data_IF_203375835076
#
_entry.id   IF_203375835076
#
_cell.length_a   1.000
_cell.length_b   1.000
_cell.length_c   1.000
_cell.angle_alpha   90.00
_cell.angle_beta   90.00
_cell.angle_gamma   90.00
#
_symmetry.space_group_name_H-M   'P 1'
#
loop_
_entity.id
_entity.type
_entity.pdbx_description
1 polymer ?
#
# COMPACT_ATOMS: atom_id res chain seq x y z
N UNK A 1 -2.47 40.46 47.19
CA UNK A 1 -1.07 40.35 46.77
C UNK A 1 -1.47 40.83 45.02
N UNK A 2 -1.89 41.60 44.54
CA UNK A 2 -2.17 41.82 43.36
C UNK A 2 -0.68 41.74 42.21
N UNK A 3 -1.00 41.29 40.80
CA UNK A 3 -0.72 41.85 39.79
C UNK A 3 -1.48 41.52 38.80
N UNK A 4 -1.78 42.87 38.04
CA UNK A 4 -2.77 42.86 36.90
C UNK A 4 -2.24 43.58 35.69
N UNK A 5 -2.75 43.69 34.29
CA UNK A 5 -2.36 44.84 33.40
C UNK A 5 -1.16 44.08 32.70
N UNK A 6 -0.70 44.87 31.37
CA UNK A 6 -1.10 45.53 30.76
C UNK A 6 -1.23 44.99 28.93
N UNK A 7 -2.30 45.36 28.14
CA UNK A 7 -1.89 45.31 26.28
C UNK A 7 -1.23 46.28 26.22
N UNK A 8 -0.50 47.08 25.05
CA UNK A 8 -0.07 48.03 24.80
C UNK A 8 -0.40 47.80 23.13
N UNK A 9 -1.02 48.43 22.80
CA UNK A 9 -1.16 49.02 20.94
C UNK A 9 0.32 49.98 20.60
N UNK A 10 0.74 50.31 19.80
CA UNK A 10 0.95 51.34 18.96
C UNK A 10 1.00 50.87 17.48
N UNK A 11 0.32 52.24 17.21
CA UNK A 11 0.26 52.55 15.61
C UNK A 11 1.54 53.60 14.85
N UNK A 12 1.72 54.01 13.65
CA UNK A 12 2.87 54.69 12.97
C UNK A 12 4.15 54.42 12.44
N UNK A 13 4.73 54.54 11.89
CA UNK A 13 4.77 55.52 10.65
C UNK A 13 4.71 55.32 9.30
N UNK A 14 4.59 55.72 7.97
CA UNK A 14 4.81 56.10 6.76
C UNK A 14 6.10 56.92 6.52
N UNK A 15 6.59 56.90 5.71
CA UNK A 15 7.71 57.75 5.31
C UNK A 15 8.54 56.98 4.07
N UNK A 16 8.24 57.91 2.77
CA UNK A 16 8.64 57.79 1.62
C UNK A 16 10.37 58.06 1.54
N UNK A 17 10.64 56.54 0.90
CA UNK A 17 12.27 57.31 -0.10
C UNK A 17 11.88 56.50 -1.62
N UNK A 18 12.45 57.73 -2.19
CA UNK A 18 12.36 57.17 -3.76
C UNK A 18 13.84 56.68 -3.99
N UNK A 19 14.41 55.59 -4.76
CA UNK A 19 15.37 55.36 -5.08
C UNK A 19 14.72 54.57 -6.75
N UNK A 20 15.43 55.19 -7.57
CA UNK A 20 15.32 54.96 -9.36
C UNK A 20 16.54 53.92 -9.57
N UNK A 21 15.93 53.36 -10.79
CA UNK A 21 16.92 52.72 -11.86
C UNK A 21 17.94 51.73 -10.79
N UNK A 22 17.19 50.21 -11.80
CA UNK A 22 18.45 49.39 -12.63
C UNK A 22 17.46 47.97 -12.64
N UNK A 23 17.35 47.66 -14.26
CA UNK A 23 16.76 47.29 -15.08
C UNK A 23 17.82 45.69 -14.55
N UNK A 24 17.11 44.27 -14.21
CA UNK A 24 17.77 43.12 -14.47
C UNK A 24 16.34 42.73 -15.29
N UNK A 25 16.49 42.35 -16.38
CA UNK A 25 15.81 40.99 -16.84
C UNK A 25 16.15 39.68 -16.81
N UNK A 26 15.35 39.51 -15.70
CA UNK A 26 14.96 37.73 -15.60
C UNK A 26 15.09 37.13 -16.28
N UNK A 27 15.81 35.63 -17.06
CA UNK A 27 15.61 35.17 -17.59
C UNK A 27 14.59 33.83 -17.73
N UNK A 28 14.26 33.97 -18.81
CA UNK A 28 12.88 33.07 -19.38
C UNK A 28 13.15 31.69 -18.41
N UNK A 29 12.61 31.15 -17.61
CA UNK A 29 12.24 29.80 -17.76
C UNK A 29 11.55 28.50 -18.28
N UNK A 30 12.01 28.54 -19.63
CA UNK A 30 11.71 27.17 -20.15
C UNK A 30 12.76 26.48 -20.19
N UNK A 31 12.22 24.64 -20.24
CA UNK A 31 13.35 23.75 -20.07
C UNK A 31 14.05 22.85 -19.00
N UNK A 32 13.30 21.77 -19.20
CA UNK A 32 14.31 20.73 -17.89
C UNK A 32 13.21 20.22 -16.74
N UNK A 33 12.47 19.33 -16.24
CA UNK A 33 12.69 17.95 -17.08
C UNK A 33 10.79 17.52 -16.66
N UNK A 34 10.79 16.63 -17.84
CA UNK A 34 9.79 15.87 -18.44
C UNK A 34 10.73 15.02 -17.38
N UNK A 35 9.54 13.58 -16.73
CA UNK A 35 9.92 12.23 -16.56
C UNK A 35 10.62 12.05 -15.26
N UNK A 36 9.12 12.60 -14.55
CA UNK A 36 9.28 11.48 -12.99
C UNK A 36 7.35 11.38 -12.86
N UNK A 37 7.45 10.23 -13.39
CA UNK A 37 5.54 9.80 -13.02
C UNK A 37 5.44 9.09 -11.91
N UNK A 38 5.48 10.05 -11.34
CA UNK A 38 4.56 9.38 -9.75
C UNK A 38 3.69 8.31 -9.84
N UNK A 39 4.24 7.27 -9.72
CA UNK A 39 3.02 6.22 -9.92
C UNK A 39 2.25 5.97 -8.17
N UNK A 40 2.04 7.22 -7.50
CA UNK A 40 1.19 7.52 -6.43
C UNK A 40 -0.42 7.40 -6.74
N UNK A 41 -1.05 6.60 -6.43
CA UNK A 41 -2.18 6.37 -6.69
C UNK A 41 -3.00 8.05 -6.36
N UNK A 42 -3.60 8.42 -7.39
CA UNK A 42 -4.54 10.19 -7.56
C UNK A 42 -5.35 10.12 -6.19
N UNK A 43 -5.15 10.65 -5.32
CA UNK A 43 -6.43 11.42 -4.41
C UNK A 43 -7.67 11.38 -5.73
N UNK A 44 -8.73 10.19 -5.39
CA UNK A 44 -9.87 10.39 -6.28
C UNK A 44 -10.75 12.11 -5.88
N UNK A 45 -10.71 12.62 -7.50
CA UNK A 45 -11.53 13.74 -7.50
C UNK A 45 -12.79 13.79 -6.74
N UNK A 46 -12.62 14.86 -6.11
CA UNK A 46 -13.78 15.29 -4.96
C UNK A 46 -14.43 16.03 -6.33
N UNK A 47 -15.72 15.53 -6.80
CA UNK A 47 -16.78 15.89 -8.03
C UNK A 47 -17.77 16.74 -6.46
N UNK A 48 -18.17 18.00 -6.87
CA UNK A 48 -18.78 18.69 -5.55
C UNK A 48 -20.51 18.10 -6.31
N UNK A 49 -20.62 17.21 -5.37
CA UNK A 49 -22.18 17.03 -5.72
C UNK A 49 -23.39 17.52 -4.84
N UNK A 50 -24.02 18.50 -5.38
CA UNK A 50 -25.11 18.99 -4.24
C UNK A 50 -26.36 17.98 -4.11
N UNK A 51 -26.01 18.33 -2.44
CA UNK A 51 -27.00 17.07 -1.55
C UNK A 51 -25.98 16.78 -0.16
N UNK A 52 -26.70 16.63 0.91
CA UNK A 52 -25.74 16.46 2.22
C UNK A 52 -25.33 14.89 2.45
N UNK A 53 -23.88 15.09 2.26
CA UNK A 53 -23.30 13.88 2.64
C UNK A 53 -23.89 12.72 3.79
N UNK A 54 -24.34 11.96 3.57
CA UNK A 54 -24.92 10.67 4.87
C UNK A 54 -23.72 10.61 5.73
N UNK A 55 -24.29 10.71 6.88
CA UNK A 55 -23.35 10.05 8.12
C UNK A 55 -22.48 8.65 7.67
N UNK A 56 -22.75 7.89 7.24
CA UNK A 56 -22.10 6.77 7.03
C UNK A 56 -20.80 6.66 5.59
N UNK A 57 -21.29 7.76 4.88
CA UNK A 57 -20.29 8.23 4.06
C UNK A 57 -19.27 8.97 4.83
N UNK A 58 -19.33 9.73 5.30
CA UNK A 58 -18.72 10.72 6.34
C UNK A 58 -17.70 9.85 6.90
N UNK A 59 -18.17 8.81 7.48
CA UNK A 59 -17.51 7.80 8.28
C UNK A 59 -16.57 6.88 7.40
N UNK A 60 -17.11 6.40 6.74
CA UNK A 60 -16.42 5.45 6.04
C UNK A 60 -14.93 6.54 5.30
N UNK A 61 -15.32 7.54 4.82
CA UNK A 61 -13.89 8.31 4.76
C UNK A 61 -12.91 8.64 5.58
N UNK A 62 -13.64 8.98 7.04
CA UNK A 62 -12.91 9.20 8.49
C UNK A 62 -11.84 7.83 8.35
N UNK A 63 -12.83 6.45 8.42
CA UNK A 63 -12.28 5.10 8.94
C UNK A 63 -10.84 5.46 7.76
N UNK A 64 -10.82 5.43 7.25
CA UNK A 64 -10.01 5.62 5.65
C UNK A 64 -8.41 6.33 5.99
N UNK A 65 -8.95 7.19 6.33
CA UNK A 65 -8.02 8.05 6.97
C UNK A 65 -7.63 7.98 8.23
N UNK A 66 -8.17 7.46 9.54
CA UNK A 66 -7.86 7.10 10.10
C UNK A 66 -6.41 5.91 10.04
N UNK A 67 -7.08 5.05 8.87
CA UNK A 67 -6.03 3.63 8.56
C UNK A 67 -4.99 4.69 7.99
N UNK A 68 -4.92 5.41 7.54
CA UNK A 68 -3.58 5.83 6.65
C UNK A 68 -2.74 6.34 7.36
N UNK A 69 -3.10 7.08 8.79
CA UNK A 69 -2.68 7.83 10.08
C UNK A 69 -2.26 6.87 10.87
N UNK A 70 -2.20 5.58 10.32
CA UNK A 70 -2.40 4.11 11.38
C UNK A 70 -2.56 4.20 13.23
N UNK A 71 -4.04 4.81 12.95
CA UNK A 71 -4.74 4.75 14.08
C UNK A 71 -5.93 3.91 13.91
N UNK A 72 -5.41 2.29 14.04
CA UNK A 72 -6.06 1.11 13.08
C UNK A 72 -7.31 1.10 14.29
N UNK A 73 -7.06 1.17 15.49
CA UNK A 73 -8.54 0.61 16.35
C UNK A 73 -9.57 1.96 16.78
N UNK A 74 -8.64 3.18 15.99
CA UNK A 74 -9.97 4.33 15.93
C UNK A 74 -10.79 4.02 14.22
N UNK A 75 -10.13 3.68 13.55
CA UNK A 75 -10.33 3.54 12.23
C UNK A 75 -11.15 2.11 12.17
N UNK A 76 -11.01 1.09 12.96
CA UNK A 76 -12.21 -0.05 13.31
C UNK A 76 -13.46 0.51 13.65
N UNK A 77 -13.49 1.27 14.75
CA UNK A 77 -14.70 1.63 15.36
C UNK A 77 -15.88 2.00 14.51
N UNK A 78 -15.05 2.66 13.69
CA UNK A 78 -15.75 4.13 12.68
C UNK A 78 -16.09 3.04 11.68
N UNK A 79 -15.49 2.13 10.96
CA UNK A 79 -15.97 0.92 9.99
C UNK A 79 -16.86 0.49 11.14
N UNK A 80 -17.12 0.00 12.47
CA UNK A 80 -18.17 -0.51 12.94
C UNK A 80 -19.38 0.33 13.19
N UNK A 81 -19.47 0.97 13.15
CA UNK A 81 -20.45 1.94 12.94
C UNK A 81 -20.61 2.33 11.35
N UNK A 82 -20.72 2.53 10.60
CA UNK A 82 -20.48 2.02 8.84
C UNK A 82 -21.72 0.38 8.75
N UNK A 83 -20.86 0.25 9.09
CA UNK A 83 -21.42 -1.50 8.80
C UNK A 83 -22.81 -1.90 10.11
N UNK A 84 -22.72 -1.38 10.83
CA UNK A 84 -24.25 -1.09 11.84
C UNK A 84 -25.62 -0.33 11.24
N UNK A 85 -24.93 0.50 10.41
CA UNK A 85 -26.34 1.29 9.32
C UNK A 85 -26.09 0.28 7.97
N UNK A 86 -24.93 -0.02 7.16
CA UNK A 86 -25.08 -0.88 5.99
C UNK A 86 -24.21 -2.01 6.26
N UNK A 87 -25.08 -3.41 6.41
CA UNK A 87 -24.54 -4.20 6.78
C UNK A 87 -24.07 -4.99 5.26
N UNK A 88 -24.23 -4.70 4.97
CA UNK A 88 -24.11 -5.57 3.09
C UNK A 88 -23.05 -4.78 2.22
N UNK A 89 -22.57 -3.57 2.98
CA UNK A 89 -21.33 -2.96 2.27
C UNK A 89 -20.28 -3.59 1.97
N UNK A 90 -20.01 -4.51 1.41
CA UNK A 90 -18.34 -5.58 0.97
C UNK A 90 -17.52 -4.55 0.71
N UNK A 91 -17.75 -3.22 0.56
CA UNK A 91 -16.51 -2.35 0.25
C UNK A 91 -15.65 -1.99 1.66
N UNK A 92 -16.70 -1.32 2.33
CA UNK A 92 -16.51 -1.47 4.08
C UNK A 92 -15.88 -2.14 4.86
N UNK A 93 -16.41 -3.62 4.53
CA UNK A 93 -15.74 -5.09 4.66
C UNK A 93 -14.59 -5.32 4.43
N UNK A 94 -14.43 -5.23 3.36
CA UNK A 94 -12.76 -5.82 2.88
C UNK A 94 -12.15 -4.73 3.65
N UNK A 95 -12.11 -3.50 3.34
CA UNK A 95 -11.28 -2.30 4.10
C UNK A 95 -10.80 -2.21 5.96
N UNK A 96 -12.12 -2.83 6.41
CA UNK A 96 -12.12 -3.13 7.79
C UNK A 96 -11.18 -4.41 7.81
N UNK A 97 -11.29 -5.79 6.91
CA UNK A 97 -10.50 -6.60 7.15
C UNK A 97 -8.83 -6.27 6.75
N UNK A 98 -8.82 -5.23 5.51
CA UNK A 98 -7.45 -4.52 5.33
C UNK A 98 -6.93 -4.25 6.93
N UNK A 99 -7.70 -3.20 7.50
CA UNK A 99 -6.87 -2.91 8.68
C UNK A 99 -6.83 -3.72 10.16
N UNK A 100 -7.52 -4.24 9.90
CA UNK A 100 -7.51 -5.55 10.88
C UNK A 100 -5.92 -6.48 10.83
N UNK A 101 -6.21 -6.77 9.54
CA UNK A 101 -4.43 -7.20 9.17
C UNK A 101 -3.24 -6.52 9.11
N UNK A 102 -3.40 -4.98 9.03
CA UNK A 102 -2.36 -4.07 9.24
C UNK A 102 -2.14 -3.75 10.87
N UNK A 103 -3.29 -4.03 11.61
CA UNK A 103 -3.51 -3.64 12.89
C UNK A 103 -2.46 -5.48 13.54
N UNK A 104 -2.34 -6.47 12.65
CA UNK A 104 -1.78 -8.01 13.17
C UNK A 104 -3.34 -9.01 13.64
N UNK A 105 -4.43 -8.44 13.69
CA UNK A 105 -5.18 -8.82 13.82
C UNK A 105 -5.68 -9.99 12.68
N UNK A 106 -5.09 -10.90 12.28
CA UNK A 106 -5.06 -11.58 10.81
C UNK A 106 -6.48 -12.64 10.84
N UNK A 107 -6.44 -13.18 11.93
CA UNK A 107 -8.12 -14.06 12.67
C UNK A 107 -9.07 -13.33 12.29
N UNK A 108 -9.50 -12.07 13.28
CA UNK A 108 -10.70 -11.32 12.78
C UNK A 108 -10.65 -11.05 11.24
N UNK A 109 -9.30 -10.45 10.29
CA UNK A 109 -9.41 -9.94 8.80
C UNK A 109 -10.13 -11.08 8.37
N UNK A 110 -9.41 -12.29 8.40
CA UNK A 110 -9.72 -13.78 7.64
C UNK A 110 -11.08 -13.95 8.31
N UNK A 111 -11.69 -13.88 9.23
CA UNK A 111 -13.15 -13.76 9.27
C UNK A 111 -14.08 -13.37 8.59
N UNK A 112 -13.93 -11.98 8.66
CA UNK A 112 -14.38 -11.53 7.82
C UNK A 112 -14.56 -11.68 6.26
N UNK A 113 -13.33 -11.84 5.13
CA UNK A 113 -13.23 -12.22 4.39
C UNK A 113 -13.68 -13.55 3.74
N UNK A 114 -13.97 -14.02 4.52
CA UNK A 114 -14.25 -15.65 4.34
C UNK A 114 -15.86 -15.52 4.46
N UNK A 115 -16.50 -14.30 5.24
CA UNK A 115 -18.18 -14.72 5.27
C UNK A 115 -19.05 -14.02 4.30
N UNK A 116 -17.89 -13.23 3.38
CA UNK A 116 -18.67 -12.35 1.97
C UNK A 116 -18.02 -13.80 0.78
N UNK A 117 -19.31 -13.35 0.11
CA UNK A 117 -19.62 -14.75 -1.27
C UNK A 117 -18.09 -14.09 -2.23
N UNK A 118 -17.65 -15.47 -2.77
CA UNK A 118 -17.10 -15.17 -3.37
C UNK A 118 -16.75 -14.60 -5.04
N UNK A 119 -17.97 -14.18 -5.23
CA UNK A 119 -18.58 -13.56 -6.23
C UNK A 119 -18.28 -11.79 -6.19
N UNK A 120 -18.75 -11.70 -4.91
CA UNK A 120 -18.38 -10.65 -4.30
C UNK A 120 -17.29 -9.78 -4.40
N UNK A 121 -16.03 -10.63 -4.02
CA UNK A 121 -15.46 -10.32 -3.55
C UNK A 121 -14.24 -9.91 -4.85
N UNK A 122 -13.26 -8.54 -4.72
CA UNK A 122 -12.78 -7.99 -5.91
C UNK A 122 -11.12 -8.67 -5.98
N UNK A 123 -10.79 -8.84 -6.82
CA UNK A 123 -9.40 -9.44 -7.60
C UNK A 123 -8.54 -8.80 -6.10
N UNK A 124 -8.21 -7.49 -5.79
CA UNK A 124 -7.83 -7.53 -4.65
C UNK A 124 -8.36 -7.84 -3.13
N UNK A 125 -9.15 -8.00 -3.28
CA UNK A 125 -9.42 -8.47 -1.85
C UNK A 125 -9.52 -10.04 -1.53
N UNK A 126 -9.66 -10.64 -3.10
CA UNK A 126 -9.77 -12.36 -3.03
C UNK A 126 -7.78 -12.14 -3.31
N UNK A 127 -6.78 -11.37 -3.34
CA UNK A 127 -5.58 -11.31 -2.81
C UNK A 127 -5.25 -11.02 -1.74
N UNK A 128 -5.99 -10.43 -0.76
CA UNK A 128 -5.73 -10.01 0.42
C UNK A 128 -6.17 -11.63 1.52
N UNK A 129 -7.29 -12.01 1.06
CA UNK A 129 -7.46 -13.22 1.52
C UNK A 129 -6.33 -14.28 1.33
N UNK A 130 -5.58 -14.16 0.03
CA UNK A 130 -4.57 -15.27 -0.18
C UNK A 130 -3.51 -14.81 0.57
N UNK A 131 -3.07 -13.71 0.56
CA UNK A 131 -2.19 -13.36 1.63
C UNK A 131 -2.45 -13.47 3.44
N UNK A 132 -3.76 -13.64 4.25
CA UNK A 132 -3.53 -13.62 4.95
C UNK A 132 -3.79 -15.18 5.25
N UNK A 133 -4.47 -15.82 4.39
CA UNK A 133 -4.15 -17.41 4.20
C UNK A 133 -2.33 -17.57 4.82
N UNK A 134 -2.14 -16.56 3.46
CA UNK A 134 -0.36 -17.54 4.08
C UNK A 134 0.26 -16.82 5.31
N UNK A 135 0.09 -15.50 5.88
CA UNK A 135 0.58 -15.45 7.19
C UNK A 135 0.06 -15.92 7.89
N UNK A 136 -0.96 -17.07 7.53
CA UNK A 136 -0.95 -18.11 8.78
C UNK A 136 -1.33 -19.32 8.52
N UNK A 137 0.15 -19.84 7.99
CA UNK A 137 0.41 -20.68 7.15
C UNK A 137 -0.44 -22.20 6.89
N UNK A 138 -1.65 -21.43 6.29
CA UNK A 138 -2.68 -22.12 5.33
C UNK A 138 -2.33 -22.07 3.83
N UNK A 139 -1.00 -22.95 3.66
CA UNK A 139 -0.15 -22.41 2.20
C UNK A 139 -0.50 -22.98 0.88
N UNK A 140 -1.60 -24.10 1.39
CA UNK A 140 -2.23 -24.99 0.44
C UNK A 140 -3.50 -23.65 -0.37
N UNK A 141 -4.15 -23.46 0.59
CA UNK A 141 -5.43 -22.28 0.05
C UNK A 141 -4.78 -20.80 -0.41
N UNK A 142 -3.75 -20.72 0.22
CA UNK A 142 -3.21 -19.47 -0.66
C UNK A 142 -2.55 -19.76 -1.71
N UNK A 143 -2.05 -20.93 -2.09
CA UNK A 143 -1.72 -21.31 -2.93
C UNK A 143 -2.64 -21.13 -4.19
N UNK A 144 -3.35 -21.79 -4.05
CA UNK A 144 -4.98 -22.51 -5.12
C UNK A 144 -5.17 -20.65 -5.49
N UNK A 145 -5.49 -19.43 -4.19
CA UNK A 145 -5.77 -18.33 -4.68
C UNK A 145 -5.17 -17.59 -5.73
N UNK A 146 -3.66 -17.96 -5.52
CA UNK A 146 -2.68 -16.81 -6.17
C UNK A 146 -2.73 -17.50 -7.37
N UNK A 147 -2.75 -18.97 -7.60
CA UNK A 147 -2.66 -19.52 -9.01
C UNK A 147 -4.32 -18.96 -9.65
N UNK A 148 -5.04 -19.33 -9.01
CA UNK A 148 -6.50 -18.39 -9.67
C UNK A 148 -6.44 -16.83 -10.12
N UNK A 149 -5.74 -16.10 -9.51
CA UNK A 149 -5.86 -14.72 -9.49
C UNK A 149 -4.57 -14.65 -10.44
N UNK A 150 -3.45 -15.13 -11.31
CA UNK A 150 -2.99 -15.48 -11.88
C UNK A 150 -3.22 -15.96 -13.70
N UNK A 151 -4.42 -16.70 -13.41
CA UNK A 151 -4.70 -16.82 -14.54
C UNK A 151 -5.84 -15.63 -15.54
N UNK A 152 -5.85 -14.55 -14.36
CA UNK A 152 -6.60 -13.46 -14.89
C UNK A 152 -5.84 -12.64 -14.85
N UNK A 153 -4.68 -12.66 -14.53
CA UNK A 153 -3.26 -11.50 -14.94
C UNK A 153 -1.85 -12.22 -15.04
N UNK A 154 -1.99 -13.35 -15.90
CA UNK A 154 -0.33 -14.08 -15.81
C UNK A 154 1.02 -13.50 -15.56
N UNK A 155 0.92 -12.53 -15.56
CA UNK A 155 1.87 -11.72 -16.10
C UNK A 155 2.63 -10.71 -14.92
N UNK A 156 1.05 -10.55 -13.96
CA UNK A 156 1.18 -9.92 -12.43
C UNK A 156 2.47 -10.31 -11.32
N UNK A 157 3.79 -9.97 -11.75
CA UNK A 157 4.51 -10.30 -10.88
C UNK A 157 4.24 -9.95 -9.27
N UNK A 158 3.71 -8.96 -8.89
CA UNK A 158 3.60 -8.89 -7.41
C UNK A 158 2.41 -10.59 -6.53
N UNK A 159 1.55 -11.28 -7.39
CA UNK A 159 1.42 -12.34 -7.48
C UNK A 159 2.31 -13.74 -7.72
N UNK A 160 2.96 -13.28 -8.54
CA UNK A 160 3.92 -14.49 -9.03
C UNK A 160 4.90 -14.24 -7.92
N UNK A 161 5.64 -12.98 -6.90
CA UNK A 161 6.42 -13.01 -6.31
C UNK A 161 5.78 -13.81 -4.86
N UNK A 162 4.74 -13.72 -4.62
CA UNK A 162 3.66 -14.00 -3.18
C UNK A 162 3.68 -15.81 -3.45
N UNK A 163 3.24 -16.18 -4.95
CA UNK A 163 3.16 -18.24 -4.89
C UNK A 163 4.73 -18.19 -5.00
N UNK A 164 5.59 -17.64 -5.39
CA UNK A 164 6.95 -17.73 -5.55
C UNK A 164 7.66 -18.22 -3.85
N UNK A 165 7.24 -17.34 -2.64
CA UNK A 165 7.30 -17.15 -1.62
C UNK A 165 6.50 -18.27 -1.05
N UNK A 166 5.53 -18.90 -1.22
CA UNK A 166 4.37 -19.61 -0.46
C UNK A 166 4.99 -21.24 -1.30
N UNK A 167 5.70 -21.40 -2.89
CA UNK A 167 5.93 -22.62 -2.88
C UNK A 167 7.74 -22.77 -2.04
N UNK A 168 8.73 -21.68 -1.79
CA UNK A 168 9.73 -22.11 -1.27
C UNK A 168 9.55 -22.39 0.06
N UNK A 169 8.28 -22.09 1.15
CA UNK A 169 8.57 -22.26 2.22
C UNK A 169 7.30 -23.62 2.99
N UNK A 170 6.76 -24.26 1.75
CA UNK A 170 6.51 -25.69 1.13
C UNK A 170 6.98 -26.46 0.62
N UNK A 171 8.97 -26.22 0.29
CA UNK A 171 9.88 -26.59 -0.31
C UNK A 171 9.36 -27.37 -1.69
N UNK A 172 8.44 -26.78 -2.32
CA UNK A 172 8.77 -26.88 -3.94
C UNK A 172 9.53 -25.91 -4.83
N UNK A 173 11.12 -26.17 -4.50
CA UNK A 173 11.92 -25.08 -4.86
C UNK A 173 12.46 -25.21 -6.66
N UNK A 174 11.81 -26.00 -7.10
CA UNK A 174 11.93 -26.39 -8.72
C UNK A 174 10.56 -25.06 -8.99
N UNK A 175 9.56 -25.17 -8.67
CA UNK A 175 8.80 -24.12 -9.07
C UNK A 175 8.46 -22.72 -8.79
N UNK A 176 9.50 -23.05 -7.66
CA UNK A 176 9.62 -21.54 -7.26
C UNK A 176 10.37 -20.73 -7.70
N UNK A 177 11.94 -21.33 -7.87
CA UNK A 177 13.20 -21.00 -8.56
C UNK A 177 12.56 -20.53 -9.87
N UNK A 178 11.40 -21.16 -10.63
CA UNK A 178 11.21 -21.21 -12.35
C UNK A 178 10.48 -19.99 -11.78
N UNK A 179 9.80 -19.26 -10.50
CA UNK A 179 9.08 -17.72 -10.58
C UNK A 179 10.18 -16.77 -10.43
N UNK A 180 10.78 -17.11 -9.92
CA UNK A 180 12.30 -16.21 -8.86
C UNK A 180 13.10 -15.67 -10.38
N UNK A 181 13.18 -16.61 -11.07
CA UNK A 181 14.30 -16.42 -12.79
C UNK A 181 13.74 -15.27 -13.74
N UNK A 182 12.19 -15.84 -13.65
CA UNK A 182 11.51 -14.62 -14.63
C UNK A 182 10.84 -13.24 -13.95
N UNK A 183 11.01 -13.16 -12.47
CA UNK A 183 11.33 -11.92 -11.77
C UNK A 183 12.57 -11.43 -12.21
N UNK A 184 13.25 -11.87 -11.32
CA UNK A 184 14.72 -11.29 -11.16
C UNK A 184 15.29 -10.72 -12.90
N UNK A 185 14.80 -11.62 -14.08
CA UNK A 185 14.84 -10.65 -15.41
C UNK A 185 14.14 -9.67 -15.58
N UNK A 186 12.95 -10.28 -15.23
CA UNK A 186 11.70 -8.34 -15.31
C UNK A 186 12.42 -7.54 -14.84
N UNK A 187 12.94 -7.16 -13.25
CA UNK A 187 13.48 -6.46 -12.05
C UNK A 187 14.76 -6.33 -11.55
N UNK A 188 15.84 -6.42 -12.74
CA UNK A 188 17.00 -7.03 -12.67
C UNK A 188 17.79 -5.75 -11.32
N UNK A 189 16.88 -4.82 -11.05
CA UNK A 189 17.54 -4.19 -10.33
C UNK A 189 16.95 -3.97 -8.71
N UNK A 190 16.54 -5.20 -8.37
CA UNK A 190 15.44 -5.48 -7.57
C UNK A 190 16.68 -5.87 -6.50
N UNK A 191 17.16 -5.81 -5.71
CA UNK A 191 17.89 -6.25 -4.95
C UNK A 191 17.44 -6.88 -3.85
N UNK A 192 16.13 -6.64 -3.48
CA UNK A 192 15.07 -7.64 -2.52
C UNK A 192 15.17 -9.17 -3.15
N UNK A 193 14.15 -9.28 -4.17
CA UNK A 193 14.15 -10.03 -5.03
C UNK A 193 14.99 -10.87 -5.39
N UNK A 194 16.30 -10.52 -6.08
CA UNK A 194 17.51 -11.15 -5.81
C UNK A 194 18.00 -11.80 -4.51
N UNK A 195 17.80 -11.39 -3.16
CA UNK A 195 18.40 -12.27 -2.18
C UNK A 195 17.03 -13.42 -1.97
N UNK A 196 15.91 -12.97 -1.95
CA UNK A 196 14.75 -13.73 -2.25
C UNK A 196 15.28 -15.18 -2.63
N UNK A 197 15.36 -14.75 -4.14
CA UNK A 197 15.70 -15.42 -5.03
C UNK A 197 16.75 -16.73 -4.88
N UNK A 198 18.03 -16.16 -4.10
CA UNK A 198 19.44 -16.29 -3.60
C UNK A 198 18.84 -17.45 -2.65
N UNK A 199 17.94 -17.07 -1.68
CA UNK A 199 18.24 -17.54 -0.24
C UNK A 199 16.84 -19.00 -0.87
N UNK A 200 16.36 -19.21 -1.62
CA UNK A 200 15.54 -19.96 -2.05
C UNK A 200 16.49 -21.04 -2.73
N UNK A 201 17.07 -20.78 -3.62
CA UNK A 201 19.00 -21.55 -4.27
C UNK A 201 19.18 -22.21 -3.49
N UNK A 202 19.66 -21.52 -1.99
CA UNK A 202 20.41 -21.91 -0.80
C UNK A 202 19.55 -23.07 0.16
N UNK A 203 18.56 -23.04 0.09
CA UNK A 203 17.42 -23.91 0.60
C UNK A 203 17.24 -25.09 -0.02
N UNK A 204 17.22 -24.98 -1.28
CA UNK A 204 16.84 -26.18 -2.48
C UNK A 204 18.54 -26.66 -2.81
N UNK A 205 19.32 -26.45 -2.13
CA UNK A 205 20.82 -27.23 -1.91
C UNK A 205 21.81 -26.60 -3.63
N UNK A 206 21.13 -25.54 -4.56
CA UNK A 206 21.87 -24.70 -5.30
C UNK A 206 22.69 -23.42 -4.85
N UNK A 207 23.93 -24.11 -3.66
CA UNK A 207 24.51 -22.99 -3.40
C UNK A 207 25.57 -22.39 -4.36
N UNK A 208 25.77 -23.04 -5.34
CA UNK A 208 26.67 -21.99 -6.56
C UNK A 208 25.93 -21.05 -7.27
N UNK A 209 24.69 -21.70 -7.28
CA UNK A 209 24.01 -20.36 -7.64
C UNK A 209 23.62 -19.33 -6.68
N UNK A 210 23.12 -19.92 -5.92
CA UNK A 210 23.13 -19.01 -4.39
C UNK A 210 24.23 -18.32 -4.17
N UNK A 211 25.41 -18.66 -4.25
CA UNK A 211 26.49 -17.37 -4.54
C UNK A 211 26.27 -15.86 -5.32
N UNK A 212 26.43 -16.93 -6.76
CA UNK A 212 26.36 -15.47 -7.48
C UNK A 212 24.92 -14.94 -7.99
N UNK A 213 23.96 -15.23 -6.86
CA UNK A 213 22.57 -14.51 -6.58
C UNK A 213 22.63 -13.32 -5.88
N UNK A 214 23.71 -13.85 -4.77
CA UNK A 214 24.09 -13.19 -3.67
C UNK A 214 24.98 -12.02 -4.08
N UNK A 215 26.09 -12.43 -4.95
CA UNK A 215 26.39 -11.38 -5.48
C UNK A 215 26.67 -10.29 -5.69
N UNK A 216 25.69 -10.63 -6.75
CA UNK A 216 24.97 -10.04 -7.94
C UNK A 216 24.13 -8.63 -6.81
N UNK A 217 23.45 -8.82 -6.11
CA UNK A 217 22.96 -8.29 -4.77
C UNK A 217 23.46 -7.40 -4.03
N UNK A 218 25.11 -7.84 -3.91
CA UNK A 218 25.38 -6.97 -3.18
C UNK A 218 26.54 -6.00 -4.29
N UNK A 219 25.94 -5.94 -5.45
CA UNK A 219 26.97 -5.17 -6.01
C UNK A 219 28.36 -5.88 -6.61
N UNK A 220 28.99 -7.14 -6.72
CA UNK A 220 30.25 -8.15 -6.71
C UNK A 220 30.11 -8.60 -7.99
#
# INVERSE_FOLDING_TARGET
MNYHVHKARCVFWCTLLAFAGLCFATPSVHALSQDAQSTVPKAPAITQPSGDVPDWQARLELARLLSYVKRYDESLVEYGKVLAEKPELVEAKAEMARVLMWSGRTGEAKAILDAIAPDQLSGEDRLLQADLFAMRKEYGKAESLYRELLQASPENQAIQLRLAEVLSWTKRYAESIKLYEKLVVASPNDVQLRRRYAQTLSWAGKTQDAIREFRRSLGQ
#
